data_IF_712451075975
#
_entry.id   IF_712451075975
#
_cell.length_a   1.000
_cell.length_b   1.000
_cell.length_c   1.000
_cell.angle_alpha   90.00
_cell.angle_beta   90.00
_cell.angle_gamma   90.00
#
_symmetry.space_group_name_H-M   'P 1'
#
loop_
_entity.id
_entity.type
_entity.pdbx_description
1 polymer ?
#
# COMPACT_ATOMS: atom_id res chain seq x y z
N UNK A 1 -3.31 -10.90 -10.69
CA UNK A 1 -3.78 -12.02 -11.73
C UNK A 1 -2.75 -12.89 -11.96
N UNK A 2 -1.93 -12.73 -12.72
CA UNK A 2 -0.60 -13.81 -12.83
C UNK A 2 0.07 -14.52 -11.42
N UNK A 3 0.08 -15.50 -11.15
CA UNK A 3 -0.15 -16.38 -11.64
C UNK A 3 -1.42 -17.56 -11.88
N UNK A 4 -2.27 -17.18 -10.89
CA UNK A 4 -3.73 -17.69 -9.87
C UNK A 4 -4.46 -17.34 -11.18
N UNK A 5 -4.48 -16.64 -11.75
CA UNK A 5 -6.26 -16.30 -12.18
C UNK A 5 -5.60 -16.39 -13.83
N UNK A 6 -7.02 -16.95 -14.46
CA UNK A 6 -6.79 -17.45 -15.55
C UNK A 6 -7.55 -16.21 -16.51
N UNK A 7 -6.85 -15.54 -17.39
CA UNK A 7 -7.65 -14.08 -18.26
C UNK A 7 -6.76 -13.32 -19.14
N UNK A 8 -7.11 -12.60 -20.18
CA UNK A 8 -6.21 -11.78 -20.99
C UNK A 8 -5.07 -11.44 -20.33
N UNK A 9 -4.94 -10.32 -19.33
CA UNK A 9 -3.77 -9.94 -18.41
C UNK A 9 -2.45 -11.10 -17.74
N UNK A 10 -3.70 -12.12 -17.64
CA UNK A 10 -2.13 -13.13 -17.01
C UNK A 10 -1.77 -14.18 -18.47
N UNK A 11 -2.61 -14.38 -19.20
CA UNK A 11 -2.01 -14.79 -20.54
C UNK A 11 -0.75 -13.95 -21.25
N UNK A 12 -1.07 -12.43 -21.41
CA UNK A 12 -0.14 -11.33 -21.72
C UNK A 12 0.81 -11.44 -20.95
N UNK A 13 0.77 -11.81 -19.52
CA UNK A 13 2.26 -11.61 -18.36
C UNK A 13 3.34 -12.52 -19.28
N UNK A 14 2.52 -14.19 -19.07
CA UNK A 14 2.80 -15.31 -18.98
C UNK A 14 3.40 -15.06 -20.58
N UNK A 15 2.89 -15.05 -22.30
CA UNK A 15 3.51 -14.56 -22.62
C UNK A 15 4.79 -13.21 -23.36
N UNK A 16 4.61 -12.37 -22.19
CA UNK A 16 6.37 -11.72 -22.77
C UNK A 16 7.39 -12.07 -21.11
N UNK A 17 6.83 -12.81 -20.54
CA UNK A 17 8.05 -13.34 -20.04
C UNK A 17 8.77 -14.59 -20.67
N UNK A 18 7.82 -15.09 -21.57
CA UNK A 18 8.31 -16.23 -22.27
C UNK A 18 8.59 -15.89 -23.28
N UNK A 19 8.91 -14.73 -24.10
CA UNK A 19 9.16 -13.87 -25.67
C UNK A 19 10.33 -13.49 -25.18
N UNK A 20 11.08 -13.43 -23.96
CA UNK A 20 12.27 -12.81 -23.73
C UNK A 20 12.47 -13.79 -22.52
N UNK A 21 13.48 -14.83 -22.96
CA UNK A 21 13.89 -15.77 -21.82
C UNK A 21 15.67 -15.23 -21.92
N UNK A 22 15.93 -13.98 -22.33
CA UNK A 22 16.95 -13.16 -22.28
C UNK A 22 17.21 -12.05 -21.04
N UNK A 23 15.83 -11.85 -20.57
CA UNK A 23 15.78 -10.91 -19.79
C UNK A 23 15.15 -11.95 -18.26
N UNK A 24 15.60 -11.50 -17.30
CA UNK A 24 15.07 -12.10 -15.80
C UNK A 24 14.18 -11.51 -15.33
N UNK A 25 12.90 -11.70 -15.11
CA UNK A 25 11.44 -11.41 -14.61
C UNK A 25 11.45 -11.62 -12.80
N UNK A 26 11.06 -10.31 -12.43
CA UNK A 26 10.13 -10.65 -11.15
C UNK A 26 8.98 -10.25 -11.22
N UNK A 27 8.08 -11.19 -10.52
CA UNK A 27 6.72 -10.74 -10.44
C UNK A 27 5.96 -10.44 -8.68
N UNK A 28 5.33 -9.25 -8.32
CA UNK A 28 4.75 -9.26 -7.03
C UNK A 28 3.14 -9.47 -7.52
N UNK A 29 2.85 -10.99 -7.05
CA UNK A 29 1.04 -10.67 -7.40
C UNK A 29 0.40 -9.94 -5.49
N UNK A 30 -0.41 -9.08 -6.48
CA UNK A 30 -1.31 -8.55 -5.33
C UNK A 30 -2.81 -9.15 -4.95
N UNK A 31 -2.83 -9.83 -4.32
CA UNK A 31 -4.59 -10.27 -4.74
C UNK A 31 -4.92 -9.86 -2.92
N UNK A 32 -6.32 -9.99 -3.25
CA UNK A 32 -7.79 -10.08 -1.97
C UNK A 32 -7.08 -10.76 -0.51
N UNK A 33 -7.20 -12.14 -0.70
CA UNK A 33 -6.45 -13.10 0.92
C UNK A 33 -6.35 -14.21 0.07
N UNK A 34 -5.48 -14.64 1.13
CA UNK A 34 -4.94 -16.41 0.51
C UNK A 34 -5.91 -17.62 0.08
N UNK A 35 -6.93 -17.40 0.68
CA UNK A 35 -7.68 -18.10 0.67
C UNK A 35 -8.73 -18.14 -0.92
N UNK A 36 -8.67 -17.00 -1.58
CA UNK A 36 -9.75 -16.57 -2.21
C UNK A 36 -8.67 -17.26 -3.80
N UNK A 37 -7.27 -17.55 -3.63
CA UNK A 37 -6.51 -17.87 -4.89
C UNK A 37 -6.28 -19.49 -4.29
N UNK A 38 -6.25 -20.40 -5.44
CA UNK A 38 -6.49 -21.83 -5.12
C UNK A 38 -4.58 -21.97 -5.93
N UNK A 39 -4.66 -22.86 -6.84
CA UNK A 39 -2.97 -23.55 -7.21
C UNK A 39 -3.14 -22.84 -8.59
N UNK A 40 -1.87 -22.34 -8.74
CA UNK A 40 -1.27 -21.46 -9.83
C UNK A 40 -1.76 -22.49 -11.00
N UNK A 41 -2.68 -21.31 -12.00
CA UNK A 41 -2.87 -21.75 -13.09
C UNK A 41 -2.17 -21.62 -14.53
N UNK A 42 -0.38 -21.17 -14.35
CA UNK A 42 0.62 -20.99 -15.48
C UNK A 42 1.70 -21.69 -14.83
N UNK A 43 2.52 -22.51 -15.49
CA UNK A 43 3.72 -23.38 -15.32
C UNK A 43 4.65 -22.29 -15.25
N UNK A 44 5.26 -21.59 -14.29
CA UNK A 44 6.43 -20.41 -13.99
C UNK A 44 7.21 -20.99 -14.94
N UNK A 45 7.44 -19.53 -15.68
CA UNK A 45 8.89 -20.03 -17.37
C UNK A 45 9.87 -19.97 -15.98
N UNK A 46 11.22 -20.85 -16.66
CA UNK A 46 12.77 -20.46 -15.99
C UNK A 46 13.15 -19.05 -15.60
N UNK A 47 13.04 -17.91 -16.37
CA UNK A 47 13.40 -16.67 -16.50
C UNK A 47 12.49 -15.90 -15.48
N UNK A 48 11.39 -16.74 -14.86
CA UNK A 48 10.35 -15.80 -14.11
C UNK A 48 11.82 -15.94 -12.39
N UNK A 49 12.62 -15.20 -11.92
CA UNK A 49 13.55 -15.67 -11.00
C UNK A 49 12.89 -14.79 -9.67
N UNK A 50 11.84 -14.49 -9.50
CA UNK A 50 11.15 -13.83 -8.42
C UNK A 50 9.80 -14.00 -8.41
N UNK A 51 8.82 -14.78 -7.53
CA UNK A 51 7.47 -14.21 -7.56
C UNK A 51 7.10 -14.08 -5.94
N UNK A 52 6.56 -13.05 -5.32
CA UNK A 52 6.30 -12.90 -4.33
C UNK A 52 4.91 -12.45 -4.13
N UNK A 53 3.51 -12.95 -3.14
CA UNK A 53 2.38 -12.69 -2.76
C UNK A 53 2.10 -12.00 -1.83
N UNK A 54 1.32 -11.15 -2.20
CA UNK A 54 0.78 -9.67 -1.21
C UNK A 54 -0.70 -10.24 -1.16
N UNK A 55 -0.96 -9.98 -0.04
CA UNK A 55 -2.75 -9.91 0.21
C UNK A 55 -3.35 -9.14 1.12
N UNK A 56 -4.38 -7.66 0.21
CA UNK A 56 -4.42 -6.74 0.68
C UNK A 56 -5.78 -6.88 2.24
N UNK A 57 -5.67 -8.35 2.32
CA UNK A 57 -7.10 -8.13 3.55
C UNK A 57 -6.28 -9.47 4.59
N UNK A 58 -5.27 -9.50 4.51
CA UNK A 58 -4.80 -10.72 5.33
C UNK A 58 -4.89 -10.05 6.76
N UNK A 59 -5.38 -10.17 7.58
CA UNK A 59 -5.61 -10.30 9.36
C UNK A 59 -4.00 -10.42 10.06
N UNK A 60 -3.20 -11.26 9.41
CA UNK A 60 -2.02 -11.12 9.93
C UNK A 60 -0.95 -10.13 9.31
N UNK A 61 -1.38 -9.22 8.65
CA UNK A 61 -1.43 -7.97 8.14
C UNK A 61 -0.65 -6.50 8.98
N UNK A 62 -2.36 -6.58 9.87
CA UNK A 62 -2.60 -5.47 11.41
C UNK A 62 -1.85 -5.76 11.92
N UNK A 63 -0.81 -4.46 12.56
CA UNK A 63 -0.78 -4.31 14.04
C UNK A 63 -2.12 -4.64 15.41
N UNK A 64 -1.00 -5.50 16.00
CA UNK A 64 -2.15 -5.49 17.29
C UNK A 64 -2.83 -4.02 18.12
N UNK A 65 -3.97 -3.87 18.52
CA UNK A 65 -5.03 -2.89 18.55
C UNK A 65 -4.48 -2.40 20.07
N UNK A 66 -3.21 -1.73 20.30
CA UNK A 66 -2.42 -1.56 21.45
C UNK A 66 -1.98 0.12 21.42
N UNK A 67 -2.10 1.17 22.48
CA UNK A 67 -1.63 2.27 22.33
C UNK A 67 -0.06 2.62 21.82
N UNK A 68 -0.05 3.08 20.84
CA UNK A 68 1.20 3.59 20.58
C UNK A 68 2.02 4.95 20.57
N UNK A 69 3.04 5.17 20.26
CA UNK A 69 3.32 6.50 20.59
C UNK A 69 3.59 6.62 19.60
N UNK A 70 3.66 7.99 18.37
CA UNK A 70 4.19 8.73 17.48
C UNK A 70 4.66 9.52 17.38
N UNK A 71 5.85 9.59 16.52
CA UNK A 71 6.79 11.25 15.74
C UNK A 71 5.23 12.54 15.36
N UNK A 72 5.39 13.19 16.87
CA UNK A 72 4.38 14.38 16.30
C UNK A 72 4.93 15.45 15.26
N UNK A 73 6.43 14.92 14.22
CA UNK A 73 6.21 15.92 13.59
C UNK A 73 5.96 15.13 11.83
N UNK A 74 6.39 13.73 12.17
CA UNK A 74 5.92 12.72 10.62
C UNK A 74 4.08 12.16 10.79
N UNK A 75 3.42 12.50 11.88
CA UNK A 75 2.53 12.90 11.89
C UNK A 75 1.80 14.06 11.65
N UNK A 76 2.70 15.14 11.96
CA UNK A 76 1.91 16.81 11.25
C UNK A 76 2.02 16.77 9.87
N UNK A 77 3.16 16.04 9.22
CA UNK A 77 2.96 15.71 7.88
C UNK A 77 2.09 14.72 6.89
N UNK A 78 1.70 13.51 8.05
CA UNK A 78 0.34 13.00 7.61
C UNK A 78 -0.76 13.87 7.26
N UNK A 79 -1.21 14.15 8.25
CA UNK A 79 -1.88 15.19 8.22
C UNK A 79 -1.85 16.44 7.42
N UNK A 80 -0.66 17.25 6.53
CA UNK A 80 -0.52 17.65 5.65
C UNK A 80 -0.99 17.22 4.49
N UNK A 81 -0.08 15.96 3.98
CA UNK A 81 -1.09 15.40 3.01
C UNK A 81 -2.07 15.31 2.45
N UNK A 82 -2.80 14.86 3.65
CA UNK A 82 -4.42 14.78 3.61
C UNK A 82 -5.09 16.27 3.70
N UNK A 83 -4.57 17.26 4.29
CA UNK A 83 -5.30 18.07 3.97
C UNK A 83 -4.82 19.04 1.99
N UNK A 84 -4.05 18.91 1.62
CA UNK A 84 -3.46 18.87 0.57
C UNK A 84 -4.06 18.39 -0.64
N UNK A 85 -4.74 16.85 -0.15
CA UNK A 85 -5.70 16.50 -0.95
C UNK A 85 -6.75 16.71 -1.15
N UNK A 86 -7.34 17.34 -0.29
CA UNK A 86 -8.73 18.16 0.08
C UNK A 86 -8.81 19.29 -0.96
N UNK A 87 -7.81 20.25 -0.53
CA UNK A 87 -7.49 21.65 -0.41
C UNK A 87 -6.79 21.72 -1.96
N UNK A 88 -6.22 20.70 -3.07
CA UNK A 88 -5.58 21.43 -4.21
C UNK A 88 -5.13 20.23 -5.23
N UNK A 89 -5.97 19.46 -5.95
CA UNK A 89 -6.11 18.07 -6.44
C UNK A 89 -4.14 18.46 -7.53
N UNK A 90 -4.00 19.42 -7.34
CA UNK A 90 -2.69 19.54 -8.84
C UNK A 90 -1.50 19.74 -7.77
N UNK A 91 -1.56 20.12 -6.62
CA UNK A 91 -0.56 20.51 -6.11
C UNK A 91 1.05 19.60 -6.19
N UNK A 92 1.97 20.40 -6.44
CA UNK A 92 3.12 19.45 -7.45
C UNK A 92 4.05 18.96 -5.84
N UNK A 93 3.81 19.31 -4.93
CA UNK A 93 4.42 18.89 -3.53
C UNK A 93 3.77 17.43 -2.86
N UNK A 94 2.69 17.04 -3.13
CA UNK A 94 1.77 15.97 -2.70
C UNK A 94 2.52 14.85 -2.93
N UNK A 95 3.36 14.74 -4.23
CA UNK A 95 4.03 13.62 -4.39
C UNK A 95 5.68 13.49 -3.90
N UNK A 96 5.74 14.54 -3.56
CA UNK A 96 7.35 14.69 -2.39
C UNK A 96 7.26 14.52 -1.26
N UNK A 97 6.12 15.07 -0.60
CA UNK A 97 6.01 14.84 0.82
C UNK A 97 5.30 13.24 1.03
N UNK A 98 4.03 12.60 -0.10
CA UNK A 98 3.91 11.52 -0.18
C UNK A 98 5.20 10.15 -0.12
N UNK A 99 6.86 10.56 -1.29
CA UNK A 99 7.67 9.80 -1.04
C UNK A 99 8.62 9.89 -0.10
N UNK A 100 8.58 11.32 0.75
CA UNK A 100 9.04 11.30 1.70
C UNK A 100 8.61 10.71 3.07
N UNK A 101 7.28 10.87 3.49
CA UNK A 101 6.59 9.70 4.03
C UNK A 101 6.69 8.17 4.26
N UNK A 102 6.58 7.81 2.63
CA UNK A 102 7.13 6.54 2.46
C UNK A 102 8.52 6.08 3.20
N UNK A 103 9.58 6.98 2.94
CA UNK A 103 10.73 7.01 3.76
C UNK A 103 10.90 6.77 5.02
N UNK A 104 9.72 7.52 5.43
CA UNK A 104 9.20 7.62 7.13
C UNK A 104 8.64 6.29 7.66
N UNK A 105 8.03 5.84 6.96
CA UNK A 105 7.92 4.39 6.80
C UNK A 105 8.40 2.83 6.55
N UNK A 106 9.80 2.93 6.53
CA UNK A 106 10.52 2.27 6.42
C UNK A 106 11.23 1.60 7.79
N UNK A 107 11.14 0.44 7.88
CA UNK A 107 11.72 -0.41 9.34
C UNK A 107 12.39 0.48 10.16
N UNK A 108 13.63 0.92 9.50
CA UNK A 108 14.29 1.99 10.54
C UNK A 108 13.71 3.59 10.53
N UNK A 109 12.72 3.65 9.91
CA UNK A 109 11.92 5.05 9.92
C UNK A 109 11.51 5.24 11.24
N UNK A 110 10.12 6.22 11.33
CA UNK A 110 9.62 7.05 12.57
C UNK A 110 8.23 7.17 11.86
N UNK A 111 7.52 5.76 11.39
CA UNK A 111 6.41 6.01 10.93
C UNK A 111 5.85 4.52 10.72
N UNK A 112 5.36 4.20 12.37
CA UNK A 112 4.98 2.74 11.85
C UNK A 112 3.38 2.50 11.71
N UNK A 113 2.81 1.26 11.41
CA UNK A 113 1.65 0.94 11.25
C UNK A 113 0.65 0.83 12.52
N UNK A 114 1.21 0.81 13.65
CA UNK A 114 0.52 0.74 14.95
C UNK A 114 0.38 2.35 15.47
N UNK A 115 1.52 3.03 15.16
CA UNK A 115 1.36 4.65 15.64
C UNK A 115 0.47 5.08 14.73
N UNK A 116 0.84 5.02 13.40
CA UNK A 116 -0.92 5.52 12.93
C UNK A 116 -1.85 5.36 13.25
N UNK A 117 -2.43 3.85 13.40
CA UNK A 117 -3.56 3.76 14.24
C UNK A 117 -3.81 3.87 15.01
N UNK A 118 -2.81 4.20 15.90
CA UNK A 118 -3.53 3.91 17.41
C UNK A 118 -2.56 4.35 18.61
N UNK A 119 -2.13 5.67 17.92
CA UNK A 119 -1.86 6.83 18.75
C UNK A 119 -2.55 7.87 18.86
N UNK A 120 -2.49 8.78 19.87
CA UNK A 120 -3.18 9.91 20.62
C UNK A 120 -3.08 10.74 18.92
N UNK A 121 -2.06 11.08 18.74
CA UNK A 121 -1.71 11.98 17.12
C UNK A 121 -2.35 11.47 15.96
N UNK A 122 -2.93 10.30 15.99
CA UNK A 122 -3.42 9.52 14.54
C UNK A 122 -4.65 10.01 15.27
N UNK A 123 -5.22 10.04 16.40
CA UNK A 123 -6.99 9.98 16.90
C UNK A 123 -7.29 11.76 16.59
N UNK A 124 -6.01 12.39 16.98
CA UNK A 124 -6.62 13.70 17.00
C UNK A 124 -6.75 14.22 15.39
N UNK A 125 -5.71 13.85 14.76
CA UNK A 125 -6.13 13.89 13.15
C UNK A 125 -7.64 13.77 12.72
N UNK A 126 -7.67 12.32 12.84
CA UNK A 126 -9.15 12.23 12.55
C UNK A 126 -10.40 13.06 12.81
N UNK A 127 -9.91 13.34 14.24
CA UNK A 127 -11.31 14.58 14.74
C UNK A 127 -10.66 16.09 14.08
N UNK A 128 -9.74 16.29 13.96
CA UNK A 128 -9.79 17.69 13.61
C UNK A 128 -10.23 17.44 11.84
N UNK A 129 -9.20 16.41 11.01
CA UNK A 129 -10.40 16.30 9.69
C UNK A 129 -11.92 16.17 9.54
N UNK A 130 -12.42 15.45 10.86
CA UNK A 130 -13.55 15.28 10.82
C UNK A 130 -14.29 16.75 10.75
N UNK A 131 -14.25 17.81 11.82
CA UNK A 131 -14.61 18.91 12.09
C UNK A 131 -14.25 20.08 11.00
N UNK A 132 -13.31 19.86 9.88
CA UNK A 132 -13.18 20.77 9.04
C UNK A 132 -13.53 20.13 7.59
N UNK A 133 -13.62 18.95 7.41
CA UNK A 133 -14.18 18.20 6.05
C UNK A 133 -14.98 17.49 5.96
N UNK A 134 -15.62 17.24 7.11
CA UNK A 134 -16.98 16.37 6.85
C UNK A 134 -18.08 16.62 6.69
N UNK A 135 -19.17 16.67 5.85
CA UNK A 135 -20.57 16.78 5.64
C UNK A 135 -21.49 16.41 5.97
N UNK A 136 -21.03 14.70 6.52
CA UNK A 136 -21.72 13.82 7.19
C UNK A 136 -21.77 13.80 8.26
N UNK A 137 -22.80 13.91 9.35
CA UNK A 137 -23.15 14.28 10.47
C UNK A 137 -22.37 12.63 11.22
N UNK A 138 -22.89 11.72 10.38
CA UNK A 138 -21.93 10.49 11.31
C UNK A 138 -19.99 10.30 10.91
N UNK A 139 -19.63 10.58 12.91
CA UNK A 139 -18.47 10.48 12.31
C UNK A 139 -17.91 8.80 12.44
N UNK A 140 -18.46 7.57 12.48
CA UNK A 140 -17.59 6.30 12.84
C UNK A 140 -17.74 5.97 10.69
N UNK A 141 -18.78 6.74 10.21
CA UNK A 141 -18.72 6.57 8.47
C UNK A 141 -17.36 7.14 8.33
N UNK A 142 -16.84 8.82 8.73
CA UNK A 142 -15.80 9.63 8.04
C UNK A 142 -14.67 8.84 8.88
N UNK A 143 -14.82 8.38 9.89
CA UNK A 143 -13.67 7.49 10.75
C UNK A 143 -13.08 6.53 9.69
N UNK A 144 -13.82 5.36 9.71
CA UNK A 144 -13.35 4.60 8.44
C UNK A 144 -13.40 4.67 6.90
N UNK A 145 -13.96 5.95 6.61
CA UNK A 145 -13.26 6.42 5.49
C UNK A 145 -12.28 6.75 5.30
N UNK A 146 -11.90 7.82 6.36
CA UNK A 146 -10.42 7.92 6.37
C UNK A 146 -8.96 6.83 6.89
N UNK A 147 -9.50 5.38 7.35
CA UNK A 147 -9.49 5.04 7.46
C UNK A 147 -8.67 4.23 6.42
N UNK A 148 -9.88 3.47 5.65
CA UNK A 148 -9.48 2.35 4.88
C UNK A 148 -9.19 3.63 3.13
N UNK A 149 -8.70 4.94 3.71
CA UNK A 149 -8.24 5.21 2.50
C UNK A 149 -6.79 5.50 2.31
N UNK A 150 -5.66 5.40 3.94
CA UNK A 150 -4.63 4.92 4.07
C UNK A 150 -4.43 3.97 3.82
N UNK A 151 -4.54 2.78 4.14
CA UNK A 151 -4.72 1.28 3.92
C UNK A 151 -3.38 1.35 2.73
N UNK A 152 -3.95 1.78 0.77
CA UNK A 152 -2.76 1.63 -0.16
C UNK A 152 -1.82 2.15 0.51
N UNK A 153 -1.51 2.84 1.12
CA UNK A 153 -0.12 3.48 1.40
C UNK A 153 1.14 2.02 2.41
N UNK A 154 0.12 1.34 2.96
CA UNK A 154 0.74 0.48 3.91
C UNK A 154 1.20 -0.72 3.18
N UNK A 155 0.24 -1.22 1.94
CA UNK A 155 0.13 -2.10 1.23
C UNK A 155 1.57 -1.74 -0.26
N UNK A 156 1.96 -0.60 -0.03
CA UNK A 156 2.43 -0.23 -1.35
C UNK A 156 3.78 -0.09 -0.32
N UNK A 157 3.82 0.46 0.75
CA UNK A 157 5.37 0.31 1.30
C UNK A 157 5.85 -1.28 2.13
N UNK A 158 4.90 -2.41 1.71
CA UNK A 158 4.91 -3.68 2.12
C UNK A 158 5.40 -3.99 0.64
N UNK A 159 4.86 -3.84 -0.64
CA UNK A 159 5.52 -4.14 -1.81
C UNK A 159 6.67 -3.48 -1.96
N UNK A 160 6.97 -1.99 -1.70
CA UNK A 160 8.42 -1.30 -2.05
C UNK A 160 9.55 -2.00 -1.19
N UNK A 161 9.06 -2.83 0.29
CA UNK A 161 10.04 -3.30 0.37
C UNK A 161 10.12 -4.89 0.41
N UNK A 162 9.72 -5.57 -0.21
CA UNK A 162 9.95 -6.73 -1.07
C UNK A 162 9.86 -6.98 -2.10
N UNK A 163 9.87 -5.49 -2.81
CA UNK A 163 10.21 -5.61 -4.65
C UNK A 163 11.60 -5.60 -4.97
N UNK A 164 12.43 -6.68 -5.26
CA UNK A 164 14.20 -6.77 -5.85
C UNK A 164 14.22 -5.57 -6.65
N UNK A 165 15.36 -5.61 -6.32
CA UNK A 165 16.07 -4.21 -7.34
C UNK A 165 15.79 -4.78 -8.76
N UNK A 166 15.42 -4.24 -9.73
CA UNK A 166 14.73 -3.82 -11.36
C UNK A 166 15.17 -3.07 -11.76
N UNK A 167 15.68 -2.77 -12.99
CA UNK A 167 16.04 -1.79 -14.14
C UNK A 167 14.86 -1.05 -14.55
N UNK A 168 13.51 -1.97 -14.54
CA UNK A 168 12.33 -1.21 -15.24
C UNK A 168 11.34 -2.02 -14.18
N UNK A 169 10.52 -1.18 -13.68
CA UNK A 169 9.22 -1.84 -12.76
C UNK A 169 8.01 -1.55 -13.67
N UNK A 170 6.84 -2.75 -13.82
CA UNK A 170 6.13 -2.13 -14.56
C UNK A 170 4.49 -2.34 -13.57
N UNK A 171 3.45 -1.82 -13.82
CA UNK A 171 2.20 -2.30 -12.95
C UNK A 171 1.36 -2.43 -13.82
N UNK A 172 0.73 -3.64 -13.43
CA UNK A 172 -0.48 -4.26 -14.26
C UNK A 172 -1.87 -4.03 -13.75
#
# INVERSE_FOLDING_TARGET
>A
TFPFVSGGVSSWVNQIIRRFPELSFGAIFIGSRPEDYGQMRYALPDNLVHLDCIYLFDPESKPSPKPARADRKVMQEVSRLHDMRHDDVGNRECPMLFARLMDEAHPKGRLDHASFLYSESAWEQIKSGYRRYSTDPSFVDYFWTVRNMHEPFWHLRTVAARAPEARIYHAI
#
